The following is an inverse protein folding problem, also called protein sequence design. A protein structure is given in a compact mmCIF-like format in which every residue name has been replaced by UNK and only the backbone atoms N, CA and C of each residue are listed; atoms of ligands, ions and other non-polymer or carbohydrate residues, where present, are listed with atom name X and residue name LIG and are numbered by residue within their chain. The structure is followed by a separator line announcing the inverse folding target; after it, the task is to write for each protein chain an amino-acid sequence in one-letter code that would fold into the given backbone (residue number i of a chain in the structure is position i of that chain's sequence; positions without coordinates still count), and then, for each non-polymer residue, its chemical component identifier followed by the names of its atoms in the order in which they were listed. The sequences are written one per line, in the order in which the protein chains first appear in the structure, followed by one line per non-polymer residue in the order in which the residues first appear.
data_IF_053074473478
#
_entry.id   IF_053074473478
#
_cell.length_a   1.000
_cell.length_b   1.000
_cell.length_c   1.000
_cell.angle_alpha   90.00
_cell.angle_beta   90.00
_cell.angle_gamma   90.00
#
_symmetry.space_group_name_H-M   'P 1'
#
loop_
_entity.id
_entity.type
_entity.pdbx_description
1 polymer ?
#
# COMPACT_ATOMS: atom_id res chain seq x y z
N UNK A 1 4.38 -11.00 -4.52
CA UNK A 1 4.00 -9.42 -5.98
C UNK A 1 3.00 -9.38 -5.58
N UNK A 2 2.35 -7.95 -5.55
CA UNK A 2 0.97 -7.41 -5.70
C UNK A 2 1.32 -6.06 -6.46
N UNK A 3 0.35 -6.22 -7.09
CA UNK A 3 -0.04 -5.16 -8.96
C UNK A 3 -1.10 -4.07 -7.83
N UNK A 4 -0.67 -2.84 -8.07
CA UNK A 4 -1.98 -2.21 -7.11
C UNK A 4 -1.12 -0.77 -8.42
N UNK A 5 -2.32 0.43 -7.74
CA UNK A 5 -2.70 1.90 -8.62
C UNK A 5 -2.11 2.45 -7.70
N UNK A 6 -1.20 3.15 -8.30
CA UNK A 6 -0.07 3.83 -7.41
C UNK A 6 -0.79 5.69 -6.94
N UNK A 7 -1.97 5.72 -7.69
CA UNK A 7 -2.52 6.77 -7.75
C UNK A 7 -3.45 7.24 -5.91
N UNK A 8 -3.86 5.81 -6.00
CA UNK A 8 -4.72 5.17 -4.99
C UNK A 8 -3.63 5.34 -3.44
N UNK A 9 -1.94 4.62 -3.79
CA UNK A 9 -1.39 4.93 -2.92
C UNK A 9 -1.06 6.43 -2.28
N UNK A 10 -0.83 7.14 -3.28
CA UNK A 10 -0.39 8.17 -3.08
C UNK A 10 -1.89 9.21 -2.62
N UNK A 11 -2.91 8.83 -2.76
CA UNK A 11 -4.10 9.53 -1.98
C UNK A 11 -4.19 9.08 -0.50
N UNK A 12 -3.80 7.47 -0.13
CA UNK A 12 -4.12 7.40 1.59
C UNK A 12 -2.96 7.55 2.16
N UNK A 13 -1.48 7.68 1.10
CA UNK A 13 -0.10 8.04 2.14
C UNK A 13 0.46 9.05 1.79
N UNK A 14 0.76 10.48 2.33
CA UNK A 14 1.63 11.08 2.22
C UNK A 14 2.91 10.97 1.83
N UNK A 15 3.50 9.73 2.42
CA UNK A 15 4.92 9.08 1.89
C UNK A 15 4.97 8.68 0.48
N UNK A 16 3.63 7.55 0.39
CA UNK A 16 3.59 7.16 -1.23
C UNK A 16 3.70 8.23 -1.81
N UNK A 17 2.93 9.46 -1.85
CA UNK A 17 2.57 10.43 -2.29
C UNK A 17 4.32 11.25 -2.99
N UNK A 18 5.09 11.27 -1.85
CA UNK A 18 6.29 12.22 -1.95
C UNK A 18 7.22 10.66 -2.66
N UNK A 19 6.75 9.54 -2.50
CA UNK A 19 7.99 8.49 -3.51
C UNK A 19 7.54 8.29 -4.68
N UNK A 20 6.25 8.41 -5.09
CA UNK A 20 5.01 8.08 -6.47
C UNK A 20 4.28 8.83 -7.15
N UNK A 21 4.20 10.48 -6.51
CA UNK A 21 3.52 11.64 -6.97
C UNK A 21 4.26 12.12 -7.76
N UNK A 22 3.41 12.61 -8.83
CA UNK A 22 3.78 13.82 -9.76
C UNK A 22 4.52 14.71 -9.34
N UNK A 23 5.71 15.24 -10.12
CA UNK A 23 6.73 16.01 -9.38
C UNK A 23 7.27 15.26 -8.37
N UNK A 24 7.66 14.06 -8.14
CA UNK A 24 8.62 13.80 -7.34
C UNK A 24 9.65 13.53 -7.53
N UNK A 25 10.93 13.49 -6.84
CA UNK A 25 12.31 13.88 -7.14
C UNK A 25 13.33 12.02 -7.25
N UNK A 26 12.23 11.58 -6.47
CA UNK A 26 12.34 9.91 -6.53
C UNK A 26 12.73 9.39 -7.80
N UNK A 27 13.61 7.91 -7.93
CA UNK A 27 13.72 7.44 -9.10
C UNK A 27 12.53 6.52 -9.79
N UNK A 28 12.29 5.80 -8.38
CA UNK A 28 10.39 5.36 -8.33
C UNK A 28 9.42 6.04 -9.06
N UNK A 29 9.13 7.38 -8.72
CA UNK A 29 8.83 8.40 -9.66
C UNK A 29 8.84 8.34 -10.99
N UNK A 30 10.19 8.57 -11.18
CA UNK A 30 10.91 8.85 -12.78
C UNK A 30 10.53 7.57 -13.52
N UNK A 31 10.94 6.01 -13.05
CA UNK A 31 10.41 5.24 -13.36
C UNK A 31 9.14 4.81 -13.67
N UNK A 32 8.00 4.67 -13.08
CA UNK A 32 6.60 4.69 -12.77
C UNK A 32 6.28 5.85 -13.90
N UNK A 33 6.91 6.94 -13.87
CA UNK A 33 6.22 7.90 -15.44
C UNK A 33 7.05 7.23 -16.94
N UNK A 34 8.04 6.72 -16.67
CA UNK A 34 8.73 5.94 -18.29
C UNK A 34 7.76 4.86 -18.53
N UNK A 35 7.45 3.90 -17.46
CA UNK A 35 6.78 3.14 -18.09
C UNK A 35 5.14 3.60 -18.03
N UNK A 36 4.30 4.54 -17.64
CA UNK A 36 2.96 4.77 -17.61
C UNK A 36 3.17 5.25 -19.47
N UNK A 37 4.02 5.76 -20.07
CA UNK A 37 4.51 6.67 -21.55
C UNK A 37 4.60 5.46 -22.01
N UNK A 38 5.30 3.92 -22.06
CA UNK A 38 5.65 2.82 -22.63
C UNK A 38 5.64 1.48 -21.99
N UNK A 39 4.34 0.78 -21.21
CA UNK A 39 4.31 0.19 -20.62
C UNK A 39 4.98 -1.54 -21.02
N UNK A 40 6.22 -1.40 -20.87
CA UNK A 40 6.89 -2.78 -21.20
C UNK A 40 7.06 -3.55 -19.50
N UNK A 41 7.01 -3.07 -18.75
CA UNK A 41 6.88 -3.95 -17.10
C UNK A 41 6.25 -2.90 -15.90
N UNK A 42 5.70 -4.16 -15.09
CA UNK A 42 5.08 -3.54 -13.94
C UNK A 42 6.38 -3.05 -13.10
N UNK A 43 6.31 -1.56 -12.53
CA UNK A 43 7.53 -1.30 -11.36
C UNK A 43 7.49 -2.20 -10.36
N UNK A 44 8.60 -2.57 -10.07
CA UNK A 44 8.92 -3.33 -8.86
C UNK A 44 9.83 -2.48 -7.80
N UNK A 45 8.87 -2.42 -6.86
CA UNK A 45 9.96 -1.60 -5.35
C UNK A 45 9.92 -2.58 -4.09
N UNK A 46 10.82 -2.72 -4.19
CA UNK A 46 11.41 -3.88 -2.73
C UNK A 46 10.86 -3.34 -1.02
N UNK A 47 9.65 -3.31 -1.14
CA UNK A 47 9.64 -2.90 0.04
C UNK A 47 9.61 -4.00 1.66
N UNK A 48 10.53 -3.21 2.25
CA UNK A 48 10.96 -4.47 3.17
C UNK A 48 9.63 -4.78 4.82
N UNK A 49 8.76 -4.63 4.50
CA UNK A 49 7.68 -4.59 5.17
C UNK A 49 6.91 -6.36 4.83
N UNK A 50 6.45 -6.67 6.30
CA UNK A 50 5.67 -7.87 6.44
C UNK A 50 4.61 -8.07 5.13
N UNK A 51 4.93 -8.97 3.99
CA UNK A 51 4.11 -9.20 2.95
C UNK A 51 2.83 -9.30 2.86
N UNK A 52 2.76 -9.80 4.28
CA UNK A 52 1.17 -10.45 4.54
C UNK A 52 0.29 -9.33 5.06
N UNK A 53 0.78 -8.75 5.69
CA UNK A 53 0.42 -7.41 6.48
C UNK A 53 0.49 -5.94 5.29
N UNK A 54 0.78 -6.08 5.07
CA UNK A 54 0.97 -5.14 3.64
C UNK A 54 -0.31 -5.61 2.75
N UNK A 55 -0.09 -6.79 2.20
CA UNK A 55 -1.23 -7.45 1.48
C UNK A 55 -2.70 -7.02 2.32
N UNK A 56 -2.90 -7.21 2.84
CA UNK A 56 -4.18 -6.79 3.59
C UNK A 56 -4.26 -5.32 3.70
N UNK A 57 -3.70 -4.36 4.01
CA UNK A 57 -3.32 -2.94 4.04
C UNK A 57 -3.90 -2.81 2.11
N UNK A 58 -3.20 -3.41 1.19
CA UNK A 58 -3.34 -2.74 -0.26
C UNK A 58 -4.76 -3.10 -0.41
N UNK A 59 -5.48 -4.40 0.24
CA UNK A 59 -6.33 -4.78 -0.31
C UNK A 59 -7.76 -3.97 0.41
N UNK A 60 -7.35 -3.47 1.74
CA UNK A 60 -8.25 -2.69 2.13
C UNK A 60 -8.32 -1.20 1.30
N UNK A 61 -7.18 -0.46 1.11
CA UNK A 61 -7.13 0.44 0.37
C UNK A 61 -7.73 0.55 -1.06
N UNK A 62 -7.38 -0.51 -1.52
CA UNK A 62 -8.23 -1.05 -3.00
C UNK A 62 -9.61 -1.43 -3.10
N UNK A 63 -10.47 -1.34 -1.97
CA UNK A 63 -11.82 -1.86 -1.53
C UNK A 63 -12.10 -3.61 -2.18
N UNK A 64 -10.89 -3.91 -1.90
CA UNK A 64 -10.89 -5.86 -2.35
C UNK A 64 -11.27 -6.77 -1.27
N UNK A 65 -12.25 -6.32 -0.38
CA UNK A 65 -12.78 -6.77 0.30
C UNK A 65 -13.00 -8.93 0.43
N UNK A 66 -13.82 -8.90 -0.59
CA UNK A 66 -14.22 -9.91 -0.78
C UNK A 66 -12.69 -11.27 -0.52
N UNK A 67 -11.63 -10.52 -0.89
CA UNK A 67 -10.50 -11.30 -0.98
C UNK A 67 -9.42 -10.89 0.64
N UNK A 68 -10.56 -10.28 1.66
CA UNK A 68 -9.64 -10.29 2.79
C UNK A 68 -9.71 -11.55 3.80
N UNK A 69 -9.14 -11.93 4.88
CA UNK A 69 -9.37 -13.40 5.20
C UNK A 69 -10.91 -13.12 5.65
N UNK A 70 -11.74 -14.55 6.00
CA UNK A 70 -12.75 -14.64 6.25
C UNK A 70 -12.76 -14.39 8.09
N UNK A 71 -13.71 -14.24 8.81
CA UNK A 71 -13.59 -13.77 10.39
C UNK A 71 -12.86 -15.43 10.67
N UNK A 72 -13.15 -16.65 10.20
CA UNK A 72 -12.10 -17.35 10.14
C UNK A 72 -10.88 -17.84 9.94
N UNK A 73 -10.31 -16.70 9.19
CA UNK A 73 -8.74 -16.68 8.77
C UNK A 73 -8.23 -15.65 9.85
N UNK A 74 -8.52 -15.88 10.66
CA UNK A 74 -8.80 -14.49 11.57
C UNK A 74 -7.20 -13.77 11.24
N UNK A 75 -6.90 -11.77 11.16
CA UNK A 75 -5.81 -11.37 11.63
C UNK A 75 -5.43 -11.40 12.92
N UNK A 76 -3.99 -12.17 13.30
CA UNK A 76 -3.64 -12.59 14.19
C UNK A 76 -2.85 -11.53 14.77
N UNK A 77 -2.71 -11.57 16.24
CA UNK A 77 -2.17 -10.56 16.73
C UNK A 77 -0.88 -9.49 16.14
N UNK A 78 0.01 -10.73 15.61
CA UNK A 78 1.40 -10.20 15.15
C UNK A 78 1.04 -9.51 13.33
N UNK A 79 -0.41 -9.87 12.89
CA UNK A 79 -0.63 -9.23 11.49
C UNK A 79 -0.98 -8.12 12.10
N UNK A 80 -1.78 -7.92 12.85
CA UNK A 80 -2.73 -6.62 13.59
C UNK A 80 -0.93 -5.57 13.88
N UNK A 81 -0.52 -6.05 14.60
CA UNK A 81 1.47 -5.14 14.77
C UNK A 81 1.73 -5.23 13.93
N UNK A 82 2.03 -6.02 13.15
CA UNK A 82 2.39 -5.38 11.38
C UNK A 82 2.24 -4.43 10.85
N UNK A 83 0.88 -4.54 10.92
CA UNK A 83 -0.28 -3.87 10.06
C UNK A 83 -0.31 -2.51 10.45
N UNK A 84 0.02 -2.09 11.83
CA UNK A 84 -0.03 -1.44 12.43
C UNK A 84 1.54 -0.16 12.29
N UNK A 85 2.80 -1.01 12.59
CA UNK A 85 4.10 -0.70 11.96
C UNK A 85 3.64 -0.19 10.76
N UNK A 86 3.06 -1.02 9.84
CA UNK A 86 3.16 -0.15 7.88
C UNK A 86 2.61 1.20 7.83
N UNK A 87 0.92 0.90 9.14
CA UNK A 87 0.53 1.98 9.20
C UNK A 87 0.89 3.51 9.46
N UNK A 88 1.84 3.66 10.67
CA UNK A 88 2.75 4.56 10.93
C UNK A 88 3.73 4.89 10.10
N UNK A 89 4.14 4.10 9.58
CA UNK A 89 5.47 4.13 8.46
C UNK A 89 5.43 4.92 7.25
N UNK A 90 4.01 4.43 6.97
CA UNK A 90 3.67 4.96 5.74
C UNK A 90 2.51 6.32 6.04
N UNK A 91 2.02 6.57 7.20
CA UNK A 91 1.52 7.59 7.38
C UNK A 91 -0.33 7.47 7.01
N UNK A 92 -0.74 6.30 7.30
CA UNK A 92 -2.05 5.78 6.55
C UNK A 92 -3.03 5.79 7.57
N UNK A 93 -2.83 6.71 8.73
CA UNK A 93 -3.79 6.72 9.58
C UNK A 93 -4.93 7.33 9.28
N UNK A 94 -5.44 8.18 8.33
CA UNK A 94 -6.41 8.84 8.22
C UNK A 94 -7.38 7.75 6.87
N UNK A 95 -6.29 6.88 5.70
CA UNK A 95 -6.93 6.01 5.06
C UNK A 95 -7.77 5.21 5.68
N UNK A 96 -6.83 4.80 6.84
CA UNK A 96 -7.23 3.53 7.76
C UNK A 96 -7.82 3.65 8.68
N UNK A 97 -7.98 5.21 9.13
CA UNK A 97 -8.61 4.92 10.96
C UNK A 97 -10.06 4.99 10.81
N UNK A 98 -10.73 4.86 9.82
CA UNK A 98 -12.06 4.47 10.10
C UNK A 98 -12.34 2.60 9.94
N UNK A 99 -11.15 2.13 10.00
CA UNK A 99 -10.95 0.57 9.95
C UNK A 99 -10.39 0.09 11.74
N UNK A 100 -9.99 1.22 12.41
CA UNK A 100 -9.30 1.28 13.46
C UNK A 100 -10.26 1.11 14.79
N UNK A 101 -11.25 2.59 13.86
CA UNK A 101 -12.41 2.76 14.93
C UNK A 101 -13.58 1.94 15.38
N UNK A 102 -13.80 0.84 14.92
CA UNK A 102 -14.92 0.02 15.68
C UNK A 102 -14.12 -0.89 16.42
#
# INVERSE_FOLDING_TARGET
RFQVNSSVLCLASPVFRVMLGPGSSFEEAADLAANNRNPTKPLTNPLEDDANALAVILRILHLQYNWLPSINGAIDKEKLYNMAIICDKYDMQKALGYWFHR
#
